data_IF_987415686873
#
_entry.id   IF_987415686873
#
_cell.length_a   1.000
_cell.length_b   1.000
_cell.length_c   1.000
_cell.angle_alpha   90.00
_cell.angle_beta   90.00
_cell.angle_gamma   90.00
#
_symmetry.space_group_name_H-M   'P 1'
#
loop_
_entity.id
_entity.type
_entity.pdbx_description
1 polymer ?
#
# COMPACT_ATOMS: atom_id res chain seq x y z
N UNK A 1 -3.58 -2.04 10.55
CA UNK A 1 -4.31 -1.21 9.62
C UNK A 1 -3.46 -1.49 7.91
N UNK A 2 -4.60 -1.70 6.66
CA UNK A 2 -4.33 -2.13 5.35
C UNK A 2 -4.63 -0.82 4.87
N UNK A 3 -3.39 -0.75 3.83
CA UNK A 3 -3.44 0.17 2.78
C UNK A 3 -4.20 0.33 1.39
N UNK A 4 -4.03 -0.93 1.20
CA UNK A 4 -4.46 -1.86 -0.28
C UNK A 4 -4.26 -3.01 0.16
N UNK A 5 -6.11 -3.49 -0.15
CA UNK A 5 -6.15 -5.02 0.07
C UNK A 5 -5.37 -6.23 -1.34
N UNK A 6 -5.67 -7.14 -1.00
CA UNK A 6 -5.07 -8.39 -2.06
C UNK A 6 -5.92 -7.86 -3.50
N UNK A 7 -7.24 -7.64 -3.71
CA UNK A 7 -8.09 -7.34 -5.01
C UNK A 7 -7.24 -6.16 -5.76
N UNK A 8 -7.04 -5.35 -4.93
CA UNK A 8 -6.44 -3.85 -5.23
C UNK A 8 -5.35 -4.15 -5.32
N UNK A 9 -4.44 -4.59 -5.24
CA UNK A 9 -3.00 -5.20 -5.38
C UNK A 9 -2.61 -5.81 -6.48
N UNK A 10 -3.80 -7.15 -6.81
CA UNK A 10 -3.87 -7.75 -7.84
C UNK A 10 -3.55 -6.46 -9.24
N UNK A 11 -4.54 -5.79 -9.20
CA UNK A 11 -4.77 -4.81 -10.18
C UNK A 11 -3.40 -3.09 -10.25
N UNK A 12 -2.63 -3.23 -9.05
CA UNK A 12 -2.35 -1.93 -8.70
C UNK A 12 -0.91 -1.69 -9.42
N UNK A 13 -0.81 -0.20 -9.73
CA UNK A 13 0.63 -0.36 -10.49
C UNK A 13 1.77 0.47 -9.56
N UNK A 14 2.39 0.17 -9.74
CA UNK A 14 3.80 0.83 -8.88
C UNK A 14 4.28 2.61 -9.74
N UNK A 15 3.95 3.16 -8.80
CA UNK A 15 4.19 4.77 -9.43
C UNK A 15 5.49 4.78 -8.96
N UNK A 16 6.64 4.20 -7.88
CA UNK A 16 7.44 4.31 -6.85
C UNK A 16 6.96 4.80 -5.76
N UNK A 17 6.82 6.40 -5.48
CA UNK A 17 6.51 7.10 -4.41
C UNK A 17 4.62 6.31 -3.84
N UNK A 18 4.06 6.14 -4.80
CA UNK A 18 2.63 5.73 -4.84
C UNK A 18 1.49 4.47 -5.65
N UNK A 19 0.67 3.90 -4.92
CA UNK A 19 -0.07 2.80 -5.81
C UNK A 19 -0.91 3.38 -6.55
N UNK A 20 -1.20 3.48 -7.93
CA UNK A 20 -2.29 3.55 -8.71
C UNK A 20 -3.53 1.91 -8.78
N UNK A 21 -4.42 2.46 -8.08
CA UNK A 21 -5.38 1.50 -8.57
C UNK A 21 -6.26 1.93 -9.65
N UNK A 22 -6.21 0.92 -10.43
CA UNK A 22 -7.35 1.23 -11.69
C UNK A 22 -8.91 0.97 -11.63
N UNK A 23 -9.50 1.89 -11.57
CA UNK A 23 -11.12 1.89 -11.57
C UNK A 23 -11.30 0.45 -12.27
N UNK A 24 -12.30 -0.48 -11.51
CA UNK A 24 -12.93 -1.37 -12.04
C UNK A 24 -13.43 -1.09 -13.52
N UNK A 25 -13.56 -1.47 -14.58
CA UNK A 25 -14.19 -0.98 -15.72
C UNK A 25 -14.73 -2.87 -16.07
N UNK A 26 -14.57 -3.37 -15.09
CA UNK A 26 -15.70 -4.58 -16.01
C UNK A 26 -17.17 -4.26 -15.94
N UNK A 27 -17.43 -3.79 -17.20
CA UNK A 27 -18.79 -3.87 -17.89
C UNK A 27 -19.44 -5.14 -17.20
N UNK A 28 -20.24 -5.31 -16.25
CA UNK A 28 -21.36 -5.82 -15.69
C UNK A 28 -21.22 -7.55 -16.16
N UNK A 29 -20.06 -7.86 -15.99
CA UNK A 29 -19.79 -9.31 -16.97
C UNK A 29 -18.97 -10.29 -15.54
N UNK A 30 -20.21 -10.57 -15.39
CA UNK A 30 -20.32 -12.03 -14.15
C UNK A 30 -19.40 -13.28 -14.47
N UNK A 31 -18.96 -13.05 -16.00
CA UNK A 31 -18.50 -14.06 -16.53
C UNK A 31 -16.82 -14.01 -16.12
N UNK A 32 -16.57 -12.92 -15.13
CA UNK A 32 -14.91 -12.85 -14.70
C UNK A 32 -15.21 -13.51 -12.99
N UNK A 33 -16.25 -13.59 -12.85
CA UNK A 33 -15.87 -14.74 -11.91
C UNK A 33 -15.91 -16.14 -11.52
N UNK A 34 -16.23 -16.30 -12.65
CA UNK A 34 -16.96 -17.83 -12.98
C UNK A 34 -15.67 -18.93 -13.83
N UNK A 35 -15.07 -18.43 -14.58
CA UNK A 35 -13.96 -19.37 -15.10
C UNK A 35 -12.55 -19.23 -15.06
N UNK A 36 -12.43 -20.30 -14.12
CA UNK A 36 -10.42 -20.42 -14.40
C UNK A 36 -10.25 -19.25 -13.30
N UNK A 37 -9.85 -19.43 -12.01
CA UNK A 37 -8.97 -18.94 -11.33
C UNK A 37 -7.64 -18.11 -11.52
N UNK A 38 -7.70 -16.81 -12.08
CA UNK A 38 -6.07 -17.25 -12.62
C UNK A 38 -5.27 -16.65 -11.71
N UNK A 39 -4.10 -17.60 -12.03
CA UNK A 39 -2.97 -17.78 -10.76
C UNK A 39 -2.38 -17.12 -10.66
N UNK A 40 -2.73 -15.93 -11.36
CA UNK A 40 -1.60 -14.52 -10.75
C UNK A 40 -2.35 -14.11 -10.36
N UNK A 41 -3.71 -14.36 -9.96
CA UNK A 41 -4.54 -13.20 -8.90
C UNK A 41 -4.00 -13.93 -7.69
N UNK A 42 -3.71 -15.03 -7.55
CA UNK A 42 -3.31 -15.88 -6.12
C UNK A 42 -1.90 -15.32 -5.53
N UNK A 43 -1.09 -14.21 -6.10
CA UNK A 43 0.25 -13.88 -5.78
C UNK A 43 0.35 -12.74 -5.05
N UNK A 44 -0.41 -11.98 -5.50
CA UNK A 44 -0.69 -10.33 -4.94
C UNK A 44 -1.29 -10.81 -3.22
N UNK A 45 -0.38 -9.86 -2.38
CA UNK A 45 -0.22 -10.13 -1.10
C UNK A 45 -0.65 -8.69 -0.69
N UNK A 46 -1.65 -8.46 0.01
CA UNK A 46 -2.01 -7.03 0.73
C UNK A 46 -1.02 -6.57 1.58
N UNK A 47 -1.27 -4.96 1.20
CA UNK A 47 -0.16 -4.25 1.57
C UNK A 47 -0.57 -2.97 2.59
N UNK A 48 0.28 -3.53 3.98
CA UNK A 48 -0.47 -3.06 5.27
C UNK A 48 0.89 -2.55 6.38
N UNK A 49 0.60 -2.01 7.11
CA UNK A 49 1.70 -1.45 7.90
C UNK A 49 2.98 -2.70 8.04
N UNK A 50 1.97 -3.77 8.76
CA UNK A 50 2.77 -4.93 9.01
C UNK A 50 3.95 -5.56 7.97
N UNK A 51 4.22 -5.44 6.85
CA UNK A 51 4.68 -5.77 5.27
C UNK A 51 5.07 -4.80 5.15
N UNK A 52 5.02 -3.41 4.92
CA UNK A 52 5.65 -2.11 5.07
C UNK A 52 7.08 -1.95 5.49
N UNK A 53 7.86 -1.25 4.59
CA UNK A 53 9.01 -0.80 5.66
C UNK A 53 9.05 -0.40 6.62
N UNK A 54 9.65 -1.62 7.19
CA UNK A 54 9.53 -0.46 8.96
C UNK A 54 11.60 0.07 8.99
N UNK A 55 10.94 1.76 9.67
CA UNK A 55 12.14 2.07 10.17
C UNK A 55 12.58 1.35 11.20
N UNK A 56 14.17 1.78 11.22
CA UNK A 56 15.06 1.87 12.41
C UNK A 56 15.28 2.84 13.56
N UNK A 57 15.62 2.64 14.74
CA UNK A 57 15.38 3.35 15.68
C UNK A 57 16.09 4.73 14.98
N UNK A 58 17.42 4.56 14.36
CA UNK A 58 17.99 5.88 13.72
C UNK A 58 16.83 6.60 12.72
N UNK A 59 16.63 6.03 11.93
CA UNK A 59 15.60 6.51 10.59
C UNK A 59 14.11 6.89 10.99
N UNK A 60 14.00 6.34 12.27
CA UNK A 60 12.70 7.08 13.00
C UNK A 60 13.22 8.25 13.87
N UNK A 61 14.12 8.71 13.63
CA UNK A 61 14.72 9.67 15.14
C UNK A 61 15.25 10.86 14.30
N UNK A 62 15.36 10.65 12.69
CA UNK A 62 15.97 11.38 11.72
C UNK A 62 14.51 11.90 10.53
N UNK A 63 13.26 11.54 10.68
CA UNK A 63 11.93 11.46 10.57
C UNK A 63 11.32 12.80 11.55
N UNK A 64 11.29 12.36 12.93
CA UNK A 64 10.67 12.84 13.79
C UNK A 64 11.45 13.69 13.54
N UNK A 65 12.85 14.22 13.50
CA UNK A 65 13.30 15.55 13.55
C UNK A 65 12.71 16.42 12.23
N UNK A 66 12.63 15.60 11.12
CA UNK A 66 11.59 16.46 10.50
C UNK A 66 10.37 17.73 10.35
N UNK A 67 9.91 16.87 11.87
CA UNK A 67 8.53 17.69 12.05
C UNK A 67 9.01 18.71 12.70
N UNK A 68 7.99 19.98 12.44
CA UNK A 68 8.50 21.26 13.60
C UNK A 68 7.78 21.37 14.86
N UNK A 69 6.75 20.71 15.27
CA UNK A 69 6.56 20.54 16.23
C UNK A 69 7.40 19.68 16.65
N UNK A 70 8.07 18.51 16.87
CA UNK A 70 8.83 17.73 17.40
C UNK A 70 10.48 18.79 18.09
N UNK A 71 10.81 19.35 16.85
CA UNK A 71 11.52 20.49 16.61
C UNK A 71 11.36 21.67 18.01
N UNK A 72 10.34 21.93 17.93
CA UNK A 72 9.81 23.14 19.06
C UNK A 72 9.74 22.72 20.32
N UNK A 73 8.95 21.19 20.72
CA UNK A 73 9.59 20.71 21.71
C UNK A 73 10.33 20.26 22.51
N UNK A 74 11.44 20.29 21.55
CA UNK A 74 12.79 20.16 22.01
C UNK A 74 13.90 21.42 22.43
N UNK A 75 13.26 22.34 22.49
CA UNK A 75 13.74 23.99 22.90
C UNK A 75 12.83 24.64 24.07
N UNK A 76 11.95 23.77 24.31
CA UNK A 76 11.49 23.87 25.30
C UNK A 76 11.66 23.49 26.81
#
# INVERSE_FOLDING_TARGET
ESLVSREEMARAEDMGDFFRVPADTRDLNYGKFFTEGDPAHSRAEEYHSHNAQRLDLPAIQDLLLTLDCVRSARVS
#
